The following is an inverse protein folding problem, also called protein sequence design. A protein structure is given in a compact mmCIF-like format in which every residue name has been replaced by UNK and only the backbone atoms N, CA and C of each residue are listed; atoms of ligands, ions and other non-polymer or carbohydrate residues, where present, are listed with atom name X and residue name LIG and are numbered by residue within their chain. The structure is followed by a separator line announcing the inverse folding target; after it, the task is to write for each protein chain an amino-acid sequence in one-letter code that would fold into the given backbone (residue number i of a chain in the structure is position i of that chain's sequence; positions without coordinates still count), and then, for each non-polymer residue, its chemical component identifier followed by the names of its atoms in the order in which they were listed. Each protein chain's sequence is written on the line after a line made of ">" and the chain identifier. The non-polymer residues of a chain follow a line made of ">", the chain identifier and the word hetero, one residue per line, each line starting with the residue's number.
data_IF_597877487606
#
_entry.id   IF_597877487606
#
_cell.length_a   1.000
_cell.length_b   1.000
_cell.length_c   1.000
_cell.angle_alpha   90.00
_cell.angle_beta   90.00
_cell.angle_gamma   90.00
#
_symmetry.space_group_name_H-M   'P 1'
#
loop_
_entity.id
_entity.type
_entity.pdbx_description
1 polymer ?
#
# COMPACT_ATOMS: atom_id res chain seq x y z
N UNK A 1 21.62 29.12 -32.22
CA UNK A 1 20.28 28.35 -32.52
C UNK A 1 19.96 27.50 -30.97
N UNK A 2 18.60 27.19 -30.72
CA UNK A 2 18.18 26.22 -29.21
C UNK A 2 18.14 24.97 -30.37
N UNK A 3 19.16 23.68 -29.65
CA UNK A 3 18.89 22.63 -30.06
C UNK A 3 17.53 21.91 -30.15
N UNK A 4 16.86 21.88 -30.97
CA UNK A 4 16.07 20.84 -30.70
C UNK A 4 15.99 19.43 -30.26
N UNK A 5 15.16 18.67 -29.59
CA UNK A 5 15.13 17.36 -29.17
C UNK A 5 13.81 16.76 -30.10
N UNK A 6 13.56 15.24 -30.61
CA UNK A 6 12.57 14.54 -30.85
C UNK A 6 11.99 14.00 -29.32
N UNK A 7 11.10 13.97 -29.60
CA UNK A 7 10.32 13.23 -28.20
C UNK A 7 9.05 12.14 -29.08
N UNK A 8 9.39 10.92 -28.76
CA UNK A 8 8.75 9.80 -29.61
C UNK A 8 7.58 9.18 -28.42
N UNK A 9 6.36 9.16 -28.84
CA UNK A 9 5.58 9.41 -27.57
C UNK A 9 4.41 7.58 -28.28
N UNK A 10 4.89 6.65 -27.66
CA UNK A 10 4.61 5.37 -27.92
C UNK A 10 4.19 4.88 -29.06
N UNK A 11 5.18 5.28 -30.30
CA UNK A 11 5.03 4.90 -31.36
C UNK A 11 3.61 6.15 -32.79
N UNK A 12 3.06 6.66 -31.80
CA UNK A 12 2.07 7.39 -32.21
C UNK A 12 2.13 8.29 -32.69
N UNK A 13 3.17 9.39 -32.25
CA UNK A 13 3.73 10.75 -32.82
C UNK A 13 4.91 10.99 -32.05
N UNK A 14 5.76 11.79 -33.46
CA UNK A 14 6.98 12.20 -32.54
C UNK A 14 6.82 13.71 -32.92
N UNK A 15 7.28 14.41 -31.67
CA UNK A 15 7.09 16.04 -31.53
C UNK A 15 8.85 16.71 -31.34
N UNK A 16 8.86 17.51 -31.87
CA UNK A 16 10.33 18.14 -31.48
C UNK A 16 9.69 19.30 -30.08
N UNK A 17 11.00 19.40 -29.60
CA UNK A 17 10.92 20.29 -28.41
C UNK A 17 12.41 20.95 -27.85
N UNK A 18 12.11 22.49 -27.73
CA UNK A 18 13.88 22.77 -26.98
C UNK A 18 14.12 22.09 -26.03
N UNK A 19 15.58 21.57 -25.89
CA UNK A 19 16.22 21.22 -25.47
C UNK A 19 16.34 21.69 -24.29
N UNK A 20 16.16 21.14 -22.96
CA UNK A 20 15.90 21.31 -21.54
C UNK A 20 14.60 21.71 -21.27
N UNK A 21 13.39 21.59 -22.21
CA UNK A 21 12.25 21.46 -22.00
C UNK A 21 11.44 20.33 -20.78
N UNK A 22 10.84 20.87 -19.56
CA UNK A 22 10.51 19.56 -18.47
C UNK A 22 9.22 18.43 -19.13
N UNK A 23 9.37 17.17 -18.86
CA UNK A 23 8.32 16.09 -19.14
C UNK A 23 6.85 17.31 -19.04
N UNK A 24 6.61 17.92 -17.93
CA UNK A 24 5.86 18.38 -17.42
C UNK A 24 5.01 19.44 -18.50
N UNK A 25 6.07 19.93 -18.76
CA UNK A 25 5.74 20.79 -20.17
C UNK A 25 5.49 19.75 -21.40
N UNK A 26 6.35 18.75 -21.77
CA UNK A 26 6.20 17.99 -23.19
C UNK A 26 4.75 17.27 -22.62
N UNK A 27 4.38 16.72 -21.25
CA UNK A 27 3.20 16.09 -20.90
C UNK A 27 1.77 16.67 -21.26
N UNK A 28 1.86 18.09 -21.61
CA UNK A 28 0.94 18.57 -22.03
C UNK A 28 0.11 18.87 -23.24
N UNK A 29 0.77 17.77 -24.26
CA UNK A 29 0.41 18.28 -25.49
C UNK A 29 0.12 16.64 -25.73
N UNK A 30 0.31 15.34 -25.00
CA UNK A 30 -0.05 14.31 -24.56
C UNK A 30 -1.27 14.58 -23.49
N UNK A 31 -1.43 15.18 -22.91
CA UNK A 31 -2.54 14.97 -21.59
C UNK A 31 -4.00 14.60 -22.99
N UNK A 32 -3.88 14.89 -23.97
CA UNK A 32 -5.33 14.80 -24.48
C UNK A 32 -5.46 13.17 -24.59
N UNK A 33 -4.82 12.10 -24.50
CA UNK A 33 -4.77 10.66 -24.37
C UNK A 33 -5.25 9.93 -22.97
N UNK A 34 -5.23 10.94 -22.12
CA UNK A 34 -5.25 10.52 -20.64
C UNK A 34 -6.55 11.20 -20.61
N UNK A 35 -7.41 10.52 -19.13
CA UNK A 35 -9.06 10.62 -19.12
C UNK A 35 -8.05 11.67 -17.37
N UNK A 36 -7.05 11.26 -16.74
CA UNK A 36 -6.58 12.17 -15.65
C UNK A 36 -5.16 12.80 -15.84
N UNK A 37 -4.93 13.45 -14.83
CA UNK A 37 -3.77 14.07 -14.64
C UNK A 37 -2.40 13.17 -14.99
N UNK A 38 -1.89 13.44 -15.88
CA UNK A 38 -0.51 12.97 -15.91
C UNK A 38 0.44 13.75 -14.39
N UNK A 39 1.02 12.06 -14.20
CA UNK A 39 1.67 12.25 -13.15
C UNK A 39 3.24 12.00 -12.91
N UNK A 40 3.60 10.63 -13.62
CA UNK A 40 5.15 10.24 -13.80
C UNK A 40 5.10 10.06 -15.38
N UNK A 41 6.00 9.92 -16.01
CA UNK A 41 6.70 9.76 -17.17
C UNK A 41 7.70 8.46 -17.03
N UNK A 42 7.28 7.65 -18.09
CA UNK A 42 8.95 6.56 -18.22
C UNK A 42 9.26 7.07 -19.70
N UNK A 43 10.74 7.47 -19.50
CA UNK A 43 11.88 7.75 -20.96
C UNK A 43 12.59 6.47 -20.98
N UNK A 44 12.77 6.27 -22.31
CA UNK A 44 13.69 5.02 -22.31
C UNK A 44 13.86 3.69 -21.33
N UNK A 45 12.14 3.79 -20.85
CA UNK A 45 12.47 2.16 -19.98
C UNK A 45 12.63 2.70 -18.72
N UNK A 46 12.79 4.05 -18.03
CA UNK A 46 12.65 4.43 -16.79
C UNK A 46 12.19 4.83 -16.27
N UNK A 47 11.49 4.70 -15.51
CA UNK A 47 10.21 5.70 -14.61
C UNK A 47 10.75 6.85 -13.91
N UNK A 48 10.35 7.99 -14.29
CA UNK A 48 10.88 9.45 -13.93
C UNK A 48 9.60 10.38 -13.38
N UNK A 49 9.72 10.93 -12.91
CA UNK A 49 9.44 12.69 -12.38
C UNK A 49 9.46 13.34 -13.60
N UNK A 50 8.10 13.74 -13.58
CA UNK A 50 7.61 15.25 -14.59
C UNK A 50 8.76 16.58 -14.35
N UNK A 51 9.30 16.58 -13.54
CA UNK A 51 9.78 18.10 -13.15
C UNK A 51 11.44 17.72 -13.77
N UNK A 52 11.52 16.55 -14.56
CA UNK A 52 12.90 16.35 -14.98
C UNK A 52 12.94 16.61 -16.78
N UNK A 53 13.85 17.44 -17.05
CA UNK A 53 14.46 18.14 -18.36
C UNK A 53 15.05 17.16 -19.41
N UNK A 54 14.69 17.41 -20.38
CA UNK A 54 15.07 16.22 -21.05
C UNK A 54 16.62 17.33 -22.30
N UNK A 55 17.23 16.35 -22.33
CA UNK A 55 18.57 16.83 -22.75
C UNK A 55 18.67 16.12 -24.24
N UNK A 56 17.89 15.26 -25.07
CA UNK A 56 18.42 14.32 -25.86
C UNK A 56 17.28 13.84 -26.48
N UNK A 57 16.64 13.06 -27.52
CA UNK A 57 15.92 12.44 -28.25
C UNK A 57 15.62 11.58 -26.99
N UNK A 58 14.25 11.07 -27.18
CA UNK A 58 13.92 9.82 -26.58
C UNK A 58 12.36 9.25 -26.42
N UNK A 59 12.49 8.53 -26.30
CA UNK A 59 10.93 7.28 -26.25
C UNK A 59 10.11 7.91 -25.01
N UNK A 60 8.69 8.41 -24.86
CA UNK A 60 8.05 8.36 -23.51
C UNK A 60 7.00 8.13 -23.71
N UNK A 61 6.64 7.06 -22.55
CA UNK A 61 5.60 7.18 -22.64
C UNK A 61 4.59 7.89 -21.04
N UNK A 62 3.79 8.36 -20.80
CA UNK A 62 2.85 8.90 -19.67
C UNK A 62 1.98 7.99 -18.64
N UNK A 63 1.82 7.90 -17.40
CA UNK A 63 1.42 7.34 -16.52
C UNK A 63 0.50 8.54 -15.60
N UNK A 64 -0.89 8.38 -15.47
CA UNK A 64 -1.73 8.51 -14.49
C UNK A 64 -2.62 7.88 -13.77
N UNK A 65 -3.22 8.32 -12.52
CA UNK A 65 -3.86 7.21 -11.81
C UNK A 65 -4.37 6.07 -12.17
N UNK A 66 -5.06 5.75 -13.39
CA UNK A 66 -5.34 3.92 -13.74
C UNK A 66 -4.41 3.50 -14.12
N UNK A 67 -3.26 3.78 -13.83
CA UNK A 67 -1.76 2.61 -14.55
C UNK A 67 -1.36 2.12 -12.56
N UNK A 68 -0.95 1.22 -12.20
CA UNK A 68 -0.07 1.46 -10.82
C UNK A 68 1.08 2.16 -10.98
N UNK A 69 2.05 2.21 -11.37
CA UNK A 69 2.69 3.38 -11.73
C UNK A 69 2.52 5.02 -10.93
N UNK A 70 1.33 5.14 -12.06
CA UNK A 70 1.05 6.22 -11.71
C UNK A 70 -0.29 6.79 -10.38
N UNK A 71 -0.80 5.44 -10.24
CA UNK A 71 -1.63 5.43 -8.88
C UNK A 71 -0.68 4.98 -7.68
N UNK A 72 0.66 4.33 -7.65
CA UNK A 72 1.87 4.71 -6.63
C UNK A 72 2.06 6.13 -6.11
N UNK A 73 2.37 6.80 -7.49
CA UNK A 73 2.79 8.81 -7.38
C UNK A 73 1.96 9.17 -6.54
N UNK A 74 0.67 8.89 -6.98
CA UNK A 74 -1.04 9.40 -6.54
C UNK A 74 -1.11 9.75 -5.08
N UNK A 75 -0.69 8.00 -5.03
CA UNK A 75 -0.74 7.69 -3.38
C UNK A 75 -0.25 8.21 -2.33
N UNK A 76 1.09 8.45 -2.59
CA UNK A 76 2.69 8.49 -2.27
C UNK A 76 2.15 10.53 -1.94
N UNK A 77 1.77 10.68 -2.89
CA UNK A 77 1.46 12.60 -3.17
C UNK A 77 0.19 12.42 -1.97
N UNK A 78 -0.98 12.41 -2.10
CA UNK A 78 -1.90 12.65 -1.55
C UNK A 78 -1.61 12.23 0.34
N UNK A 79 -0.48 11.15 0.25
CA UNK A 79 -0.40 10.83 2.02
C UNK A 79 0.74 12.08 2.40
N UNK A 80 1.65 12.23 1.50
CA UNK A 80 2.57 13.76 1.60
C UNK A 80 1.33 15.11 2.16
N UNK A 81 0.57 15.28 1.19
CA UNK A 81 0.05 15.97 1.57
C UNK A 81 -1.26 16.31 3.36
N UNK A 82 -1.62 14.59 3.15
CA UNK A 82 -2.24 14.69 4.73
C UNK A 82 -0.96 15.20 6.00
N UNK A 83 0.10 14.38 5.63
CA UNK A 83 0.80 14.87 6.70
C UNK A 83 1.04 16.42 7.01
N UNK A 84 1.13 17.31 5.56
CA UNK A 84 0.89 18.77 5.76
C UNK A 84 0.33 19.11 6.48
N UNK A 85 -1.11 18.55 5.93
CA UNK A 85 -2.61 19.26 6.44
C UNK A 85 -2.72 19.09 8.28
N UNK A 86 -2.02 17.60 8.50
CA UNK A 86 -2.10 17.41 10.39
C UNK A 86 -1.38 18.45 10.71
N UNK A 87 0.18 18.75 10.26
CA UNK A 87 1.39 19.77 10.64
C UNK A 87 0.82 21.34 11.04
N UNK A 88 -0.18 21.39 9.73
CA UNK A 88 -1.13 23.16 9.87
C UNK A 88 -2.23 23.15 10.74
N UNK A 89 -2.63 21.93 11.33
CA UNK A 89 -4.01 22.02 12.18
C UNK A 89 -3.30 21.45 13.33
N UNK A 90 -3.05 21.08 13.56
CA UNK A 90 -2.32 20.61 15.06
C UNK A 90 -1.01 20.96 15.33
N UNK A 91 -0.18 21.48 14.37
CA UNK A 91 1.13 21.93 14.92
C UNK A 91 2.05 21.10 14.25
N UNK A 92 3.20 22.10 14.00
CA UNK A 92 4.79 21.74 13.38
C UNK A 92 5.23 20.46 14.24
N UNK A 93 5.24 19.43 14.90
CA UNK A 93 5.57 18.18 15.87
C UNK A 93 4.30 17.44 16.11
N UNK A 94 3.09 17.75 15.23
CA UNK A 94 2.39 16.27 15.08
C UNK A 94 2.92 15.55 13.77
N UNK A 95 3.31 14.56 14.34
CA UNK A 95 3.23 13.01 13.42
C UNK A 95 2.14 12.57 12.98
N UNK A 96 2.26 12.10 11.60
CA UNK A 96 0.98 11.22 11.49
C UNK A 96 1.93 9.61 10.85
N UNK A 97 1.08 8.97 11.24
CA UNK A 97 1.55 7.72 11.45
C UNK A 97 0.80 6.90 10.35
N UNK A 98 1.37 6.46 8.94
CA UNK A 98 0.56 5.84 8.32
C UNK A 98 1.13 4.17 8.09
N UNK A 99 -0.35 3.79 8.82
CA UNK A 99 0.01 2.24 9.06
C UNK A 99 -0.03 0.93 7.85
N UNK A 100 -1.36 0.72 7.33
CA UNK A 100 -1.34 -0.41 6.48
C UNK A 100 -2.89 -0.09 5.77
N UNK A 101 -2.80 -0.80 4.60
CA UNK A 101 -3.37 -1.02 3.96
C UNK A 101 -5.06 -1.40 4.11
N UNK A 102 -6.44 -0.92 4.16
CA UNK A 102 -7.51 -1.12 4.95
C UNK A 102 -8.53 -0.67 3.74
N UNK A 103 -9.02 -1.58 3.31
CA UNK A 103 -10.35 -1.80 2.44
C UNK A 103 -9.42 -0.59 1.04
N UNK A 104 -10.86 0.64 0.78
CA UNK A 104 -10.00 0.82 -0.20
C UNK A 104 -9.15 2.70 0.03
N UNK A 105 -8.23 1.84 1.06
CA UNK A 105 -7.42 2.81 1.72
C UNK A 105 -6.16 3.02 2.94
N UNK A 106 -6.09 3.79 3.55
CA UNK A 106 -4.89 3.31 4.01
C UNK A 106 -5.46 4.15 5.67
N UNK A 107 -4.65 3.01 6.85
CA UNK A 107 -5.40 3.59 8.23
C UNK A 107 -4.33 4.74 8.64
N UNK A 108 -4.61 5.41 9.46
CA UNK A 108 -3.99 6.52 9.56
C UNK A 108 -3.97 6.76 11.20
N UNK A 109 -2.61 7.20 11.66
CA UNK A 109 -3.20 7.43 13.32
C UNK A 109 -2.14 8.87 13.64
N UNK A 110 -2.59 9.97 14.24
CA UNK A 110 -1.88 10.73 15.23
C UNK A 110 -1.05 10.43 16.48
N UNK A 111 0.32 10.21 16.45
CA UNK A 111 1.17 9.77 17.68
C UNK A 111 0.84 11.40 18.73
N UNK A 112 0.31 10.77 19.83
CA UNK A 112 0.16 11.39 20.93
C UNK A 112 -1.02 12.19 20.85
N UNK A 113 -1.97 12.01 19.72
CA UNK A 113 -3.28 13.12 19.80
C UNK A 113 -4.52 11.87 19.36
N UNK A 114 -5.58 12.01 20.59
CA UNK A 114 -6.73 11.66 19.80
C UNK A 114 -7.32 12.92 18.75
N UNK A 115 -7.54 11.79 17.92
CA UNK A 115 -8.27 12.96 16.86
C UNK A 115 -9.86 13.07 17.30
N UNK A 116 -10.44 13.83 16.70
CA UNK A 116 -12.17 13.88 16.50
C UNK A 116 -12.75 13.99 15.11
N UNK A 117 -14.00 13.78 15.26
CA UNK A 117 -14.55 14.27 13.81
C UNK A 117 -14.28 15.50 13.36
N UNK A 118 -14.85 16.22 14.18
CA UNK A 118 -14.10 18.00 14.13
C UNK A 118 -13.18 18.41 13.26
N UNK A 119 -11.91 17.24 14.32
CA UNK A 119 -10.67 17.74 13.87
C UNK A 119 -10.38 17.10 12.71
N UNK A 120 -10.86 16.24 11.65
CA UNK A 120 -10.93 15.52 10.96
C UNK A 120 -11.37 16.30 9.60
N UNK A 121 -12.37 16.64 10.08
CA UNK A 121 -12.84 17.66 8.83
C UNK A 121 -12.16 18.74 8.22
N UNK A 122 -11.65 19.19 9.64
CA UNK A 122 -10.51 20.43 9.76
C UNK A 122 -9.49 19.71 8.37
N UNK A 123 -8.74 19.32 8.71
CA UNK A 123 -7.65 18.52 8.39
C UNK A 123 -7.73 18.24 6.56
N UNK A 124 -8.99 17.81 6.77
CA UNK A 124 -9.63 17.73 4.58
C UNK A 124 -9.94 18.89 4.17
N UNK A 125 -10.55 19.43 5.04
CA UNK A 125 -10.63 21.20 4.18
C UNK A 125 -9.32 21.52 4.23
N UNK A 126 -8.26 21.59 5.10
CA UNK A 126 -6.88 22.00 4.60
C UNK A 126 -6.25 20.98 3.46
N UNK A 127 -6.42 19.80 3.51
CA UNK A 127 -5.88 19.15 2.49
C UNK A 127 -5.97 19.35 1.22
N UNK A 128 -7.47 20.41 0.95
CA UNK A 128 -8.23 20.79 -0.02
C UNK A 128 -7.71 22.53 -0.62
N UNK A 129 -6.97 22.32 0.66
CA UNK A 129 -6.46 23.98 0.70
C UNK A 129 -5.10 24.11 0.00
N UNK A 130 -4.48 22.74 0.24
CA UNK A 130 -3.61 22.74 -0.15
C UNK A 130 -3.44 22.16 -1.44
N UNK A 131 -4.17 21.71 -2.15
CA UNK A 131 -4.73 21.18 -3.38
C UNK A 131 -4.55 22.53 -4.26
N UNK A 132 -5.77 23.86 -3.79
CA UNK A 132 -5.85 25.00 -4.52
C UNK A 132 -4.48 25.69 -4.56
N UNK A 133 -3.50 25.97 -3.46
CA UNK A 133 -2.33 26.20 -3.39
C UNK A 133 -1.21 25.84 -4.50
N UNK A 134 -1.62 24.86 -5.14
CA UNK A 134 -1.02 24.48 -6.26
C UNK A 134 1.01 24.44 -5.52
N UNK A 135 1.47 23.73 -4.42
CA UNK A 135 2.61 23.62 -4.86
C UNK A 135 3.32 22.87 -5.29
N UNK A 136 4.41 22.74 -5.26
CA UNK A 136 5.68 21.69 -6.07
C UNK A 136 6.03 20.48 -5.32
N UNK A 137 5.66 19.47 -5.48
CA UNK A 137 6.69 18.44 -4.65
C UNK A 137 7.89 18.64 -5.32
N UNK A 138 8.89 19.20 -4.77
CA UNK A 138 10.03 18.99 -4.94
C UNK A 138 11.20 17.56 -4.37
N UNK A 139 11.79 17.12 -5.10
CA UNK A 139 12.67 15.76 -5.01
C UNK A 139 13.81 16.50 -4.73
N UNK A 140 14.83 16.37 -3.39
CA UNK A 140 15.74 16.73 -2.98
C UNK A 140 16.91 15.66 -3.22
N UNK A 141 18.21 15.57 -3.78
CA UNK A 141 18.68 14.47 -3.42
C UNK A 141 20.15 15.27 -2.35
N UNK A 142 20.05 15.05 -1.07
CA UNK A 142 20.92 15.37 0.51
C UNK A 142 21.46 14.25 0.77
N UNK A 143 22.87 14.59 1.40
CA UNK A 143 23.52 14.03 2.10
C UNK A 143 22.99 13.05 3.08
N UNK A 144 22.85 11.82 3.64
CA UNK A 144 22.50 10.83 4.76
C UNK A 144 22.31 11.39 6.15
N UNK A 145 23.47 12.27 6.22
CA UNK A 145 23.85 13.16 7.97
C UNK A 145 22.97 14.37 7.83
N UNK A 146 22.84 14.65 6.71
CA UNK A 146 21.98 16.18 6.80
C UNK A 146 20.29 15.56 6.82
N UNK A 147 20.02 14.58 6.46
CA UNK A 147 18.50 14.35 6.64
C UNK A 147 18.45 13.82 8.12
N UNK A 148 19.26 12.74 8.33
CA UNK A 148 19.45 12.41 9.99
C UNK A 148 19.32 13.72 10.81
N UNK A 149 20.62 14.99 10.76
CA UNK A 149 20.12 16.50 11.63
C UNK A 149 18.54 16.71 10.93
N UNK A 150 18.33 16.77 10.21
CA UNK A 150 16.89 17.20 10.08
C UNK A 150 15.73 16.33 10.79
N UNK A 151 16.03 15.64 11.08
CA UNK A 151 14.32 14.61 11.59
C UNK A 151 15.43 14.47 13.04
N UNK A 152 16.64 14.48 13.53
CA UNK A 152 16.84 14.80 14.97
C UNK A 152 16.07 16.05 15.21
N UNK A 153 16.10 17.24 14.76
CA UNK A 153 15.88 18.49 15.08
C UNK A 153 14.24 18.69 14.91
N UNK A 154 13.65 17.56 14.53
CA UNK A 154 11.57 17.73 14.39
C UNK A 154 11.54 16.37 14.72
N UNK A 155 12.78 16.06 16.30
CA UNK A 155 12.12 14.98 17.08
C UNK A 155 11.58 13.48 16.16
N UNK A 156 11.80 13.35 14.79
CA UNK A 156 11.28 12.16 14.74
C UNK A 156 12.10 10.83 14.46
N UNK A 157 12.09 10.41 15.36
CA UNK A 157 13.36 9.44 16.01
C UNK A 157 13.16 7.82 15.12
N UNK A 158 11.97 7.72 14.70
CA UNK A 158 11.47 6.40 13.85
C UNK A 158 12.87 6.87 12.33
N UNK A 159 12.54 7.78 11.95
CA UNK A 159 13.13 8.06 10.55
C UNK A 159 14.86 8.06 10.23
N UNK A 160 14.93 8.58 11.92
CA UNK A 160 16.03 8.92 11.98
C UNK A 160 17.18 7.76 12.03
N UNK A 161 15.99 6.58 12.81
CA UNK A 161 16.57 5.37 13.08
C UNK A 161 16.81 4.53 11.32
N UNK A 162 15.58 4.66 11.18
CA UNK A 162 15.54 3.59 9.38
C UNK A 162 16.92 4.26 8.32
N UNK A 163 17.32 5.55 8.91
CA UNK A 163 18.71 6.18 7.71
C UNK A 163 19.94 5.39 8.36
N UNK A 164 19.97 4.92 9.85
CA UNK A 164 21.12 4.76 10.48
C UNK A 164 21.64 3.64 9.45
N UNK A 165 20.32 2.29 8.66
CA UNK A 165 20.71 1.51 8.34
C UNK A 165 21.18 1.52 6.76
N UNK A 166 20.69 2.39 6.29
CA UNK A 166 21.00 2.94 4.80
C UNK A 166 22.76 2.71 4.32
N UNK A 167 22.61 2.15 3.77
CA UNK A 167 24.25 1.98 2.98
C UNK A 167 24.71 3.38 2.45
N UNK A 168 23.81 3.64 1.69
CA UNK A 168 23.72 5.20 0.69
C UNK A 168 24.36 6.39 1.23
N UNK A 169 25.31 7.18 0.66
CA UNK A 169 25.29 8.21 0.88
C UNK A 169 24.59 8.90 1.23
N UNK A 170 24.02 9.19 -0.15
CA UNK A 170 23.14 10.03 -0.26
C UNK A 170 21.34 9.60 -0.32
N UNK A 171 20.43 10.43 -0.07
CA UNK A 171 18.81 10.21 0.26
C UNK A 171 18.17 10.87 -0.77
N UNK A 172 17.24 10.21 -1.48
CA UNK A 172 16.26 11.21 -1.83
C UNK A 172 15.17 11.63 -0.69
N UNK A 173 14.85 13.21 -0.39
CA UNK A 173 14.07 13.73 0.25
C UNK A 173 12.68 14.42 -0.85
N UNK A 174 11.38 14.46 -0.36
CA UNK A 174 10.17 15.39 -1.03
C UNK A 174 10.34 16.62 -0.44
N UNK A 175 10.51 17.84 -0.61
CA UNK A 175 9.79 19.22 0.15
C UNK A 175 8.55 19.58 -0.57
N UNK A 176 7.80 19.70 0.27
CA UNK A 176 6.31 19.85 0.16
C UNK A 176 6.11 21.48 0.91
N UNK A 177 5.80 22.64 0.49
CA UNK A 177 6.20 24.13 1.46
C UNK A 177 7.31 24.01 2.46
N UNK A 178 7.30 23.66 3.80
CA UNK A 178 8.78 24.17 4.69
C UNK A 178 9.01 22.52 4.91
N UNK A 179 7.97 21.71 4.40
CA UNK A 179 8.51 20.56 5.14
C UNK A 179 9.31 19.29 4.27
N UNK A 180 9.70 18.51 4.85
CA UNK A 180 10.74 17.32 4.03
C UNK A 180 10.27 15.91 4.39
N UNK A 181 10.25 15.15 3.29
CA UNK A 181 9.90 13.72 4.12
C UNK A 181 10.60 12.29 3.48
N UNK A 182 10.37 11.62 3.55
CA UNK A 182 11.30 10.42 2.62
C UNK A 182 10.10 9.33 1.72
N UNK A 183 10.28 9.43 1.01
CA UNK A 183 9.42 8.26 -0.13
C UNK A 183 9.59 7.78 -0.97
N UNK A 184 9.08 6.52 -1.27
CA UNK A 184 9.97 5.29 -2.34
C UNK A 184 9.13 6.00 -3.58
N UNK A 185 9.85 5.59 -4.29
CA UNK A 185 9.10 6.09 -5.60
C UNK A 185 9.18 7.88 -6.24
N UNK A 186 8.96 8.52 -7.30
CA UNK A 186 8.28 9.52 -7.27
C UNK A 186 6.82 9.73 -7.06
N UNK A 187 6.30 11.03 -6.93
CA UNK A 187 5.56 11.66 -6.79
C UNK A 187 5.26 12.73 -7.89
N UNK A 188 3.64 12.73 -7.76
CA UNK A 188 2.90 14.07 -8.84
C UNK A 188 3.91 15.25 -8.68
N UNK A 189 3.48 15.79 -9.63
CA UNK A 189 4.08 18.08 -10.19
C UNK A 189 4.36 18.35 -9.30
N UNK A 190 2.44 18.31 -8.84
CA UNK A 190 2.29 19.35 -8.06
C UNK A 190 0.89 19.08 -7.44
N UNK A 191 0.43 19.58 -5.80
CA UNK A 191 -0.13 19.24 -5.27
C UNK A 191 -2.41 19.78 -6.18
N UNK A 192 -2.11 20.29 -7.10
CA UNK A 192 -3.66 20.44 -7.25
C UNK A 192 -3.74 19.40 -8.64
N UNK A 193 -2.49 18.54 -9.07
CA UNK A 193 -2.83 17.26 -9.54
C UNK A 193 -3.85 16.01 -9.11
N UNK A 194 -3.87 16.84 -7.94
CA UNK A 194 -5.01 15.35 -6.46
C UNK A 194 -5.55 16.32 -6.90
N UNK A 195 -6.55 15.21 -6.91
CA UNK A 195 -8.62 15.90 -7.36
C UNK A 195 -9.34 15.31 -6.35
N UNK A 196 -9.14 13.79 -5.83
CA UNK A 196 -10.00 12.78 -5.33
C UNK A 196 -9.17 12.32 -3.92
N UNK A 197 -9.53 12.67 -2.82
CA UNK A 197 -9.57 12.01 -1.53
C UNK A 197 -10.36 12.14 -0.35
N UNK A 198 -10.43 11.14 0.57
CA UNK A 198 -11.90 11.48 1.44
C UNK A 198 -11.12 10.63 2.93
N UNK A 199 -11.53 11.65 4.05
CA UNK A 199 -10.68 10.97 5.79
C UNK A 199 -12.29 10.39 6.24
N UNK A 200 -12.24 9.49 6.81
CA UNK A 200 -13.43 8.86 7.30
C UNK A 200 -13.08 8.37 8.18
N UNK A 201 -13.51 8.94 9.46
CA UNK A 201 -13.18 8.86 11.11
C UNK A 201 -13.59 7.10 11.41
N UNK A 202 -12.59 6.75 12.42
CA UNK A 202 -12.87 5.44 12.95
C UNK A 202 -12.80 5.89 14.41
N UNK A 203 -13.99 5.20 15.20
CA UNK A 203 -14.29 5.66 16.49
C UNK A 203 -12.89 4.79 17.18
N UNK A 204 -12.11 5.89 18.07
CA UNK A 204 -11.24 5.54 19.24
C UNK A 204 -9.57 5.47 18.72
N UNK A 205 -9.46 4.53 17.32
CA UNK A 205 -8.46 4.42 16.90
C UNK A 205 -8.06 5.30 15.58
N UNK A 206 -8.35 6.41 15.11
CA UNK A 206 -7.61 6.95 14.40
C UNK A 206 -9.04 7.76 13.06
N UNK A 207 -7.79 7.25 11.80
CA UNK A 207 -9.23 7.46 10.38
C UNK A 207 -8.39 6.66 9.32
N UNK A 208 -8.84 6.59 8.10
CA UNK A 208 -8.59 6.27 6.84
C UNK A 208 -8.60 6.94 5.94
N UNK A 209 -7.45 7.31 5.44
CA UNK A 209 -7.13 8.04 3.90
C UNK A 209 -7.69 6.93 2.55
N UNK A 210 -8.57 7.81 2.29
CA UNK A 210 -9.01 6.98 0.89
C UNK A 210 -8.75 8.00 -0.24
N UNK A 211 -8.31 6.92 -0.98
CA UNK A 211 -8.25 7.54 -2.88
C UNK A 211 -8.53 6.82 -3.90
N UNK A 212 -8.70 7.51 -5.13
CA UNK A 212 -8.99 6.34 -6.41
C UNK A 212 -7.59 5.42 -6.22
N UNK A 213 -8.32 4.36 -6.73
CA UNK A 213 -6.92 3.45 -6.95
C UNK A 213 -7.23 2.99 -8.55
N UNK A 214 -6.48 1.42 -9.21
CA UNK A 214 -6.32 1.22 -10.25
C UNK A 214 -8.20 0.73 -11.15
N UNK A 215 -8.57 0.12 -9.55
CA UNK A 215 -9.91 -0.68 -10.67
C UNK A 215 -10.72 0.57 -10.39
N UNK A 216 -10.76 1.66 -9.69
CA UNK A 216 -11.65 2.52 -9.53
C UNK A 216 -11.07 4.24 -9.73
N UNK A 217 -10.36 4.35 -10.89
CA UNK A 217 -9.41 5.60 -11.08
C UNK A 217 -10.65 6.86 -10.78
N UNK A 218 -12.00 6.52 -11.08
CA UNK A 218 -12.87 7.87 -11.57
C UNK A 218 -12.99 8.75 -10.35
N UNK A 219 -13.11 7.85 -9.21
CA UNK A 219 -13.43 8.42 -7.69
C UNK A 219 -12.90 7.58 -6.67
N UNK A 220 -12.58 8.85 -5.62
CA UNK A 220 -12.54 7.77 -4.36
C UNK A 220 -13.89 7.00 -3.64
N UNK A 221 -13.83 5.67 -3.32
CA UNK A 221 -14.61 4.61 -2.73
C UNK A 221 -14.62 5.24 -1.62
N UNK A 222 -15.83 4.78 -0.54
CA UNK A 222 -15.92 4.87 0.63
C UNK A 222 -15.60 4.05 1.33
N UNK A 223 -14.69 3.99 2.14
CA UNK A 223 -14.85 3.25 3.44
C UNK A 223 -15.75 1.82 3.94
N UNK A 224 -15.75 0.73 3.37
CA UNK A 224 -16.33 0.17 4.25
C UNK A 224 -15.52 -0.46 5.48
N UNK A 225 -16.13 -0.31 6.73
CA UNK A 225 -15.49 -1.16 7.75
C UNK A 225 -15.66 -2.67 7.97
N UNK A 226 -14.54 -2.73 7.98
CA UNK A 226 -14.09 -4.80 7.69
C UNK A 226 -13.88 -4.99 9.46
N UNK A 227 -14.49 -5.62 10.37
CA UNK A 227 -14.44 -4.90 12.12
C UNK A 227 -13.35 -6.16 12.15
N UNK A 228 -13.52 -7.56 11.50
CA UNK A 228 -12.39 -8.54 11.96
C UNK A 228 -11.21 -8.25 11.57
N UNK A 229 -11.02 -7.54 9.92
CA UNK A 229 -9.99 -7.15 9.39
C UNK A 229 -9.04 -5.91 10.68
N UNK A 230 -9.76 -4.86 10.52
CA UNK A 230 -9.49 -4.17 11.45
C UNK A 230 -8.42 -4.30 13.03
N UNK A 231 -9.58 -5.00 13.88
CA UNK A 231 -8.94 -5.97 14.92
C UNK A 231 -7.63 -6.60 14.64
N UNK A 232 -7.78 -7.23 13.30
CA UNK A 232 -6.73 -8.34 13.52
C UNK A 232 -5.43 -7.03 13.39
N UNK A 233 -5.68 -6.32 12.56
CA UNK A 233 -4.16 -4.81 12.52
C UNK A 233 -3.67 -4.54 13.19
N UNK A 234 -4.75 -3.98 14.49
CA UNK A 234 -4.74 -3.46 15.88
C UNK A 234 -4.11 -4.30 16.88
N UNK A 235 -4.98 -5.68 16.98
CA UNK A 235 -3.92 -6.43 17.91
C UNK A 235 -2.82 -7.01 17.38
N UNK A 236 -1.90 -7.28 16.00
CA UNK A 236 -0.60 -7.20 15.04
C UNK A 236 0.39 -6.09 15.68
N UNK A 237 -0.61 -4.80 15.86
CA UNK A 237 0.21 -3.66 15.72
C UNK A 237 0.50 -3.39 17.33
N UNK A 238 -0.22 -3.72 18.28
CA UNK A 238 -0.33 -4.03 19.92
C UNK A 238 0.68 -5.10 20.09
N UNK A 239 0.30 -6.20 19.61
CA UNK A 239 1.92 -7.00 19.84
C UNK A 239 2.98 -6.82 20.02
N UNK A 240 3.10 -6.30 18.14
CA UNK A 240 4.25 -5.47 18.21
C UNK A 240 5.05 -4.74 18.69
N UNK A 241 4.29 -3.33 19.17
CA UNK A 241 4.81 -2.55 20.30
C UNK A 241 5.20 -3.29 21.52
N UNK A 242 4.28 -4.10 22.02
CA UNK A 242 4.56 -5.20 23.20
C UNK A 242 5.84 -5.65 23.17
N UNK A 243 6.74 -6.38 22.15
CA UNK A 243 8.01 -6.43 22.07
C UNK A 243 8.74 -5.64 21.60
N UNK A 244 8.58 -4.60 21.45
CA UNK A 244 9.46 -3.58 21.33
C UNK A 244 9.55 -3.54 19.60
N UNK A 245 9.15 -3.99 18.80
CA UNK A 245 9.37 -4.24 17.53
C UNK A 245 8.43 -3.61 16.56
N UNK A 246 8.19 -2.48 16.73
CA UNK A 246 6.95 -1.20 16.20
C UNK A 246 7.40 -0.73 14.17
N UNK A 247 8.62 -0.94 14.32
CA UNK A 247 9.33 -0.30 12.97
C UNK A 247 10.02 -1.20 12.22
N UNK A 248 10.60 -0.68 11.03
CA UNK A 248 11.62 -1.45 10.82
C UNK A 248 12.31 -0.80 11.17
N UNK A 249 13.29 -0.05 11.65
CA UNK A 249 14.29 0.53 12.69
C UNK A 249 14.34 -0.44 13.54
N UNK A 250 13.48 -0.89 14.35
CA UNK A 250 13.24 -1.71 15.64
C UNK A 250 13.92 -3.29 14.95
N UNK A 251 13.07 -3.50 13.96
CA UNK A 251 13.37 -5.02 13.15
C UNK A 251 15.16 -5.00 12.87
N UNK A 252 15.62 -3.27 12.23
CA UNK A 252 17.27 -3.44 11.77
C UNK A 252 17.90 -3.66 12.79
N UNK A 253 17.72 -2.96 13.93
CA UNK A 253 18.64 -3.11 15.38
C UNK A 253 18.37 -4.19 16.09
N UNK A 254 17.69 -5.16 16.09
CA UNK A 254 17.45 -6.50 16.61
C UNK A 254 18.25 -7.38 15.61
N UNK A 255 18.42 -7.19 14.34
CA UNK A 255 18.71 -8.02 13.39
C UNK A 255 20.27 -7.19 13.58
N UNK A 256 20.48 -6.19 13.43
CA UNK A 256 22.08 -5.89 14.01
C UNK A 256 22.86 -6.49 15.37
N UNK A 257 21.80 -6.84 15.81
CA UNK A 257 22.22 -7.04 17.48
C UNK A 257 23.00 -8.75 17.34
N UNK A 258 22.64 -9.71 16.28
CA UNK A 258 22.08 -11.35 16.22
C UNK A 258 21.29 -11.79 16.61
N UNK A 259 19.80 -10.55 17.38
CA UNK A 259 18.79 -11.38 18.12
C UNK A 259 17.96 -12.17 17.01
N UNK A 260 17.60 -12.08 15.53
CA UNK A 260 17.24 -12.36 14.66
C UNK A 260 16.39 -14.28 15.29
N UNK A 261 17.28 -14.59 15.58
CA UNK A 261 16.36 -16.15 16.35
C UNK A 261 15.59 -16.09 17.29
N UNK A 262 15.41 -15.20 18.30
CA UNK A 262 14.76 -14.79 19.37
C UNK A 262 13.18 -14.30 18.63
N UNK A 263 13.50 -13.38 17.90
CA UNK A 263 12.31 -12.81 17.46
C UNK A 263 11.50 -13.60 16.57
N UNK A 264 12.08 -14.93 15.71
CA UNK A 264 11.28 -16.00 15.06
C UNK A 264 10.86 -16.53 16.20
N UNK A 265 11.27 -17.00 17.00
CA UNK A 265 10.76 -17.88 18.25
C UNK A 265 9.18 -17.13 18.90
N UNK A 266 9.25 -15.59 19.27
CA UNK A 266 8.20 -15.21 19.98
C UNK A 266 7.34 -15.21 18.68
N UNK A 267 7.57 -14.28 17.27
CA UNK A 267 6.69 -14.95 16.14
C UNK A 267 6.18 -15.50 16.49
N UNK A 268 6.69 -17.05 15.86
CA UNK A 268 5.90 -18.60 15.97
C UNK A 268 5.60 -18.62 16.83
N UNK A 269 5.68 -18.61 18.19
CA UNK A 269 4.87 -18.89 19.28
C UNK A 269 3.83 -18.51 19.69
N UNK A 270 3.82 -16.95 18.99
CA UNK A 270 2.12 -16.04 18.84
C UNK A 270 1.85 -16.56 18.09
N UNK A 271 2.32 -17.12 16.95
CA UNK A 271 1.31 -17.41 15.64
C UNK A 271 0.52 -18.70 16.17
N UNK A 272 1.33 -19.67 16.68
CA UNK A 272 0.72 -21.05 17.49
C UNK A 272 -0.07 -20.79 18.67
N UNK A 273 0.03 -19.79 19.55
CA UNK A 273 -1.15 -19.41 20.18
C UNK A 273 -2.50 -18.96 19.86
N UNK A 274 -2.14 -18.36 18.92
CA UNK A 274 -3.34 -18.48 18.20
C UNK A 274 -4.33 -19.23 17.57
N UNK A 275 -3.70 -20.07 16.69
CA UNK A 275 -4.29 -21.04 15.94
C UNK A 275 -4.67 -22.15 17.21
N UNK A 276 -3.98 -22.29 18.52
CA UNK A 276 -4.28 -23.42 19.83
C UNK A 276 -6.22 -22.44 19.82
N UNK A 277 -6.10 -20.96 20.42
CA UNK A 277 -7.58 -20.72 20.20
C UNK A 277 -8.87 -20.88 19.55
N UNK A 278 -7.94 -20.51 18.26
CA UNK A 278 -8.75 -21.09 17.07
C UNK A 278 -9.69 -22.33 16.98
N UNK A 279 -8.82 -23.13 17.36
CA UNK A 279 -9.15 -24.69 17.88
C UNK A 279 -9.88 -25.08 18.92
N UNK A 280 -9.97 -23.94 20.13
CA UNK A 280 -10.51 -24.07 21.27
C UNK A 280 -11.80 -23.66 21.13
N UNK A 281 -11.38 -22.41 20.50
CA UNK A 281 -13.53 -21.91 19.52
C UNK A 281 -14.07 -22.98 18.95
N UNK A 282 -13.50 -24.13 17.68
CA UNK A 282 -14.10 -24.82 17.08
C UNK A 282 -14.62 -25.72 18.01
N UNK A 283 -13.76 -26.29 19.10
CA UNK A 283 -14.16 -27.51 20.24
C UNK A 283 -15.35 -27.05 20.93
N UNK A 284 -15.63 -25.90 21.36
CA UNK A 284 -16.70 -25.27 22.05
C UNK A 284 -17.46 -25.27 21.42
N UNK A 285 -17.90 -25.25 19.66
CA UNK A 285 -18.46 -24.87 19.42
C UNK A 285 -19.03 -26.34 18.41
N UNK A 286 -18.47 -27.58 18.43
CA UNK A 286 -18.03 -28.41 17.41
C UNK A 286 -19.50 -29.03 17.11
N UNK A 287 -20.62 -29.20 18.67
CA UNK A 287 -22.24 -29.91 17.65
C UNK A 287 -22.57 -28.50 17.03
N UNK A 288 -21.91 -27.30 16.39
CA UNK A 288 -22.55 -26.60 14.98
C UNK A 288 -21.71 -26.28 13.95
N UNK A 289 -20.07 -26.64 14.24
CA UNK A 289 -19.15 -26.35 13.03
C UNK A 289 -18.86 -27.71 12.50
N UNK A 290 -19.07 -27.94 11.38
CA UNK A 290 -18.81 -29.05 10.67
C UNK A 290 -17.62 -28.88 9.77
N UNK A 291 -17.85 -27.86 9.01
CA UNK A 291 -17.17 -27.59 7.77
C UNK A 291 -16.19 -25.77 8.15
N UNK A 292 -14.91 -25.73 7.91
CA UNK A 292 -13.75 -24.99 8.24
C UNK A 292 -13.33 -24.59 7.11
N UNK A 293 -13.87 -23.40 6.55
CA UNK A 293 -13.40 -22.55 4.94
C UNK A 293 -12.21 -21.77 5.63
N UNK A 294 -10.78 -21.95 5.02
CA UNK A 294 -9.90 -21.43 4.55
C UNK A 294 -9.28 -20.74 3.99
N UNK A 295 -9.47 -19.27 3.53
CA UNK A 295 -9.47 -18.25 2.11
C UNK A 295 -8.68 -17.13 2.61
N UNK A 296 -7.31 -16.54 1.11
CA UNK A 296 -6.71 -16.01 1.55
C UNK A 296 -5.89 -15.79 0.30
N UNK A 297 -5.12 -15.26 -0.51
CA UNK A 297 -4.37 -14.85 -1.59
C UNK A 297 -2.93 -15.90 -1.64
N UNK A 298 -2.81 -15.68 -2.77
CA UNK A 298 -1.45 -16.85 -2.98
C UNK A 298 -0.04 -16.50 -2.38
N UNK A 299 0.24 -17.48 -1.94
CA UNK A 299 1.26 -17.47 -0.77
C UNK A 299 1.01 -17.08 0.85
N UNK A 300 0.12 -16.84 0.97
CA UNK A 300 -0.42 -16.37 2.18
C UNK A 300 -0.36 -17.51 3.52
N UNK A 301 -0.34 -18.60 3.46
CA UNK A 301 0.26 -19.63 4.00
C UNK A 301 -0.99 -20.44 4.20
N UNK A 302 -2.13 -20.15 3.54
CA UNK A 302 -3.51 -21.15 4.00
C UNK A 302 -2.95 -22.39 3.77
N UNK A 303 -2.20 -23.27 3.21
CA UNK A 303 -1.75 -24.94 3.43
C UNK A 303 -1.22 -25.06 4.40
N UNK A 304 -0.40 -23.76 5.04
CA UNK A 304 0.59 -24.16 6.01
C UNK A 304 -0.38 -23.84 7.68
N UNK A 305 -1.53 -22.89 7.50
CA UNK A 305 -2.25 -22.58 8.65
C UNK A 305 -3.43 -24.21 8.51
N UNK A 306 -3.68 -24.71 7.58
CA UNK A 306 -4.80 -25.83 7.41
C UNK A 306 -3.85 -26.73 7.99
N UNK A 307 -2.57 -27.44 7.55
CA UNK A 307 -1.76 -28.11 8.34
C UNK A 307 -1.72 -28.75 10.00
N UNK A 308 -1.25 -27.10 10.05
CA UNK A 308 -1.18 -26.51 11.34
C UNK A 308 -2.53 -26.79 12.30
N UNK A 309 -3.43 -26.44 12.04
CA UNK A 309 -4.60 -25.64 12.57
C UNK A 309 -5.08 -27.13 12.92
N UNK A 310 -5.43 -28.39 11.56
CA UNK A 310 -5.32 -30.07 11.40
C UNK A 310 -4.79 -30.59 13.04
N UNK A 311 -3.40 -29.91 12.97
CA UNK A 311 -2.66 -30.85 14.43
C UNK A 311 -3.44 -30.58 15.73
N UNK A 312 -3.84 -29.29 15.67
CA UNK A 312 -4.72 -28.68 17.21
C UNK A 312 -5.85 -29.10 17.11
N UNK A 313 -6.50 -29.75 16.07
CA UNK A 313 -7.87 -29.86 16.10
C UNK A 313 -8.48 -31.97 16.65
N UNK A 314 -7.19 -32.35 15.99
CA UNK A 314 -6.55 -33.75 16.52
C UNK A 314 -6.32 -33.91 17.79
N UNK A 315 -5.54 -32.85 18.17
CA UNK A 315 -5.05 -32.84 19.76
C UNK A 315 -6.08 -32.81 20.30
N UNK A 316 -7.65 -32.31 20.10
CA UNK A 316 -8.59 -32.00 20.77
C UNK A 316 -9.51 -33.39 20.60
N UNK A 317 -9.41 -34.12 19.73
CA UNK A 317 -9.93 -35.61 19.18
C UNK A 317 -10.85 -35.35 18.18
N UNK A 318 -10.59 -34.73 17.32
CA UNK A 318 -11.15 -34.23 16.32
C UNK A 318 -10.69 -35.25 15.21
N UNK A 319 -11.33 -35.55 14.50
CA UNK A 319 -11.00 -36.81 12.96
C UNK A 319 -11.69 -35.87 11.95
N UNK A 320 -10.18 -35.38 11.73
CA UNK A 320 -10.50 -34.24 10.40
C UNK A 320 -9.91 -34.65 8.94
N UNK A 321 -10.82 -33.99 7.93
CA UNK A 321 -10.26 -34.29 6.43
C UNK A 321 -10.35 -33.19 5.94
N UNK A 322 -8.60 -32.92 5.37
CA UNK A 322 -8.20 -31.66 4.51
C UNK A 322 -8.57 -31.60 3.07
N UNK A 323 -9.16 -30.58 2.27
CA UNK A 323 -9.89 -30.91 1.11
C UNK A 323 -8.98 -29.31 0.57
N UNK A 324 -8.03 -29.50 -0.52
CA UNK A 324 -7.56 -28.37 -1.07
C UNK A 324 -8.83 -28.48 -2.48
N UNK A 325 -9.22 -26.80 -2.60
CA UNK A 325 -10.01 -26.49 -3.85
C UNK A 325 -8.67 -26.86 -5.14
N UNK A 326 -7.74 -26.63 -4.89
CA UNK A 326 -6.90 -26.56 -6.02
C UNK A 326 -6.88 -28.45 -7.22
N UNK A 327 -7.17 -29.33 -5.77
CA UNK A 327 -7.59 -30.57 -6.57
C UNK A 327 -8.88 -30.82 -7.40
N UNK A 328 -9.61 -29.86 -7.33
CA UNK A 328 -10.90 -29.67 -8.38
C UNK A 328 -10.95 -28.57 -9.31
N UNK A 329 -9.69 -28.10 -9.82
CA UNK A 329 -9.91 -27.41 -11.09
C UNK A 329 -9.83 -28.66 -12.19
N UNK A 330 -11.07 -27.78 -13.29
CA UNK A 330 -11.36 -28.80 -14.67
C UNK A 330 -9.86 -28.37 -15.19
N UNK A 331 -9.80 -29.12 -16.33
CA UNK A 331 -8.61 -29.77 -17.20
C UNK A 331 -8.46 -28.19 -17.86
N UNK A 332 -7.05 -27.81 -18.20
CA UNK A 332 -6.58 -26.09 -19.22
C UNK A 332 -7.44 -26.48 -20.25
N UNK A 333 -7.82 -26.94 -20.71
CA UNK A 333 -9.16 -27.01 -22.14
C UNK A 333 -10.02 -26.84 -22.06
N UNK A 334 -10.85 -27.08 -20.31
CA UNK A 334 -12.07 -26.59 -20.09
C UNK A 334 -11.97 -25.26 -19.15
N UNK A 335 -10.84 -24.63 -19.00
CA UNK A 335 -11.20 -23.59 -17.99
C UNK A 335 -11.19 -22.43 -18.76
N UNK A 336 -12.00 -21.78 -18.23
CA UNK A 336 -13.03 -19.99 -19.06
C UNK A 336 -11.63 -19.45 -19.67
N UNK A 337 -12.30 -18.38 -20.04
CA UNK A 337 -11.19 -17.23 -20.54
C UNK A 337 -11.83 -15.96 -20.05
N UNK A 338 -10.69 -15.13 -20.31
CA UNK A 338 -11.21 -13.84 -20.26
C UNK A 338 -11.53 -13.19 -21.21
N UNK A 339 -11.79 -12.12 -21.07
CA UNK A 339 -12.07 -10.92 -22.25
C UNK A 339 -10.83 -11.08 -23.33
N UNK A 340 -9.80 -10.56 -22.72
CA UNK A 340 -8.35 -10.75 -23.69
C UNK A 340 -8.40 -12.26 -23.92
N UNK A 341 -8.74 -13.16 -23.47
CA UNK A 341 -8.51 -14.63 -24.42
C UNK A 341 -7.70 -15.23 -23.49
N UNK A 342 -7.49 -14.88 -22.26
CA UNK A 342 -6.25 -15.45 -21.20
C UNK A 342 -7.23 -16.85 -20.87
N UNK A 343 -6.70 -17.88 -19.75
CA UNK A 343 -7.52 -18.71 -19.09
C UNK A 343 -7.69 -17.64 -17.97
N UNK A 344 -8.87 -18.12 -17.43
CA UNK A 344 -9.13 -17.07 -15.63
C UNK A 344 -9.12 -18.00 -14.94
N UNK A 345 -8.38 -18.43 -14.46
CA UNK A 345 -8.34 -19.30 -13.37
C UNK A 345 -8.94 -18.85 -12.14
N UNK A 346 -9.60 -17.88 -12.03
CA UNK A 346 -10.42 -17.44 -10.82
C UNK A 346 -11.71 -17.25 -10.82
N UNK A 347 -12.22 -17.41 -11.82
CA UNK A 347 -13.43 -17.95 -12.14
C UNK A 347 -13.55 -19.31 -11.26
N UNK A 348 -15.11 -18.90 -11.07
CA UNK A 348 -15.68 -20.13 -10.08
C UNK A 348 -16.18 -21.21 -11.52
N UNK A 349 -15.83 -20.97 -12.39
CA UNK A 349 -16.34 -21.77 -13.71
C UNK A 349 -14.94 -22.74 -14.08
N UNK A 350 -13.86 -22.70 -13.36
CA UNK A 350 -12.52 -23.19 -13.72
C UNK A 350 -12.37 -24.28 -12.73
N UNK A 351 -13.56 -24.14 -11.67
CA UNK A 351 -13.96 -25.61 -10.29
C UNK A 351 -14.97 -26.49 -10.76
N UNK A 352 -14.77 -27.58 -10.91
CA UNK A 352 -15.97 -28.78 -11.04
C UNK A 352 -16.14 -28.96 -9.68
N UNK A 353 -17.42 -27.76 -9.34
CA UNK A 353 -18.44 -26.89 -8.86
C UNK A 353 -19.61 -28.88 -8.30
N UNK A 354 -19.44 -29.45 -9.23
CA UNK A 354 -20.31 -30.39 -9.39
C UNK A 354 -19.48 -31.91 -8.10
N UNK A 355 -18.64 -32.09 -9.04
CA UNK A 355 -17.67 -32.81 -8.09
C UNK A 355 -17.18 -32.56 -6.67
N UNK A 356 -16.97 -31.56 -6.74
CA UNK A 356 -17.00 -30.59 -5.04
C UNK A 356 -17.87 -30.91 -4.26
N UNK A 357 -19.26 -30.57 -4.80
CA UNK A 357 -20.65 -30.44 -3.59
C UNK A 357 -20.53 -32.12 -3.31
N UNK A 358 -20.71 -32.87 -4.57
CA UNK A 358 -21.36 -34.21 -4.28
C UNK A 358 -20.10 -35.02 -3.24
N UNK A 359 -18.22 -34.45 -3.56
CA UNK A 359 -17.32 -35.12 -2.48
C UNK A 359 -17.72 -34.32 -0.91
N UNK A 360 -18.32 -33.27 -1.18
CA UNK A 360 -18.24 -32.41 0.86
C UNK A 360 -19.76 -32.87 1.04
N UNK A 361 -20.96 -33.15 0.28
CA UNK A 361 -22.26 -33.87 0.70
C UNK A 361 -21.56 -35.51 1.53
N UNK A 362 -21.01 -36.29 1.05
CA UNK A 362 -20.52 -38.00 1.16
C UNK A 362 -19.47 -37.72 2.74
N UNK A 363 -18.89 -36.26 2.85
CA UNK A 363 -18.01 -36.20 3.79
C UNK A 363 -18.75 -35.70 5.55
N UNK A 364 -20.30 -34.89 4.46
CA UNK A 364 -21.06 -34.31 6.21
C UNK A 364 -21.69 -35.15 6.67
N UNK A 365 -22.45 -36.29 5.66
CA UNK A 365 -23.71 -37.77 5.52
C UNK A 365 -22.63 -38.08 6.90
#
# INVERSE_FOLDING_TARGET
>A
MNTMIKVNFRDLETVEFPKGTTLKDISKEFQKYYNFPILIAKVDNELTRLSKEMEKNCNVDFYDRSITAGNTAYASSVQFMLILAVRNILGKNSDVMIQNSIDNGVYCEVEGTKITQKTLKKIEEEMVNICKNDYIFTKLNVSRLEAIEYYKRKKLLDKVNVLKYISNTYVNLYRLDDMYDYFFGDLAYSTKDIDSFKLTYIKDDGFVLSYPNIYNPDYTMDYCHRPLVAKTFSDYAKWGKMIGVSTAADLNYIVSQGKYNELIRLSETYYESQLSRIADTIYDNKENVKLILIAGPSSSGKTTTSKKLNVYLQSRGFKTHSISIDDYFVNRENTPKDDEGNYDFESLKAIDTELFNRHLAKLLD
#
